data_IF_021535833859
#
_entry.id   IF_021535833859
#
_cell.length_a   1.000
_cell.length_b   1.000
_cell.length_c   1.000
_cell.angle_alpha   90.00
_cell.angle_beta   90.00
_cell.angle_gamma   90.00
#
_symmetry.space_group_name_H-M   'P 1'
#
loop_
_entity.id
_entity.type
_entity.pdbx_description
1 polymer ?
#
# COMPACT_ATOMS: atom_id res chain seq x y z
N UNK A 1 8.50 -5.30 21.18
CA UNK A 1 8.52 -5.74 18.89
C UNK A 1 9.53 -5.44 18.39
N UNK A 2 10.30 -6.13 17.76
CA UNK A 2 10.94 -5.99 17.10
C UNK A 2 10.61 -5.69 15.82
N UNK A 3 10.73 -4.14 15.56
CA UNK A 3 10.30 -3.40 14.33
C UNK A 3 11.12 -4.33 12.80
N UNK A 4 10.22 -4.53 11.66
CA UNK A 4 11.44 -5.68 10.91
C UNK A 4 12.33 -4.19 10.58
N UNK A 5 13.56 -5.20 9.87
CA UNK A 5 14.75 -4.30 9.01
C UNK A 5 14.27 -4.23 7.74
N UNK A 6 13.65 -2.55 7.90
CA UNK A 6 13.75 -1.95 7.02
C UNK A 6 14.41 -0.63 6.22
N UNK A 7 15.40 -0.82 5.31
CA UNK A 7 16.29 -0.36 3.91
C UNK A 7 16.26 1.26 4.59
N UNK A 8 15.01 2.16 4.77
CA UNK A 8 15.35 3.07 4.66
C UNK A 8 15.46 3.53 6.03
N UNK A 9 17.05 4.02 6.23
CA UNK A 9 17.62 4.46 7.35
C UNK A 9 16.34 5.38 7.98
N UNK A 10 15.43 6.16 7.79
CA UNK A 10 14.96 7.18 8.75
C UNK A 10 13.97 6.03 9.65
N UNK A 11 13.70 4.74 8.97
CA UNK A 11 12.44 3.82 10.10
C UNK A 11 13.85 3.32 10.92
N UNK A 12 14.59 3.68 11.39
CA UNK A 12 15.82 3.15 12.45
C UNK A 12 16.10 4.19 13.38
N UNK A 13 15.57 5.37 13.21
CA UNK A 13 15.88 6.93 13.86
C UNK A 13 14.93 6.27 15.31
N UNK A 14 16.13 6.87 16.46
CA UNK A 14 15.25 6.85 17.92
C UNK A 14 14.30 8.08 18.31
N UNK A 15 14.19 9.14 16.93
CA UNK A 15 12.58 9.35 17.18
C UNK A 15 11.62 9.54 16.95
N UNK A 16 11.16 7.94 16.04
CA UNK A 16 10.40 7.32 15.86
C UNK A 16 9.59 6.76 16.63
N UNK A 17 8.03 7.63 16.45
CA UNK A 17 6.83 6.65 18.11
C UNK A 17 6.44 5.93 17.01
N UNK A 18 5.67 4.87 17.24
CA UNK A 18 4.78 3.75 17.07
C UNK A 18 3.34 4.19 18.04
N UNK A 19 2.44 4.62 17.08
CA UNK A 19 1.33 5.31 17.39
C UNK A 19 0.44 3.90 16.48
N UNK A 20 -0.68 2.95 17.51
CA UNK A 20 -1.20 1.91 16.79
C UNK A 20 -2.58 2.65 16.37
N UNK A 21 -2.93 2.53 15.74
CA UNK A 21 -4.19 3.51 14.56
C UNK A 21 -4.94 1.90 14.84
N UNK A 22 -5.83 1.19 15.45
CA UNK A 22 -7.04 0.77 15.51
C UNK A 22 -7.30 0.84 14.07
N UNK A 23 -7.67 0.11 12.96
CA UNK A 23 -8.59 0.52 11.91
C UNK A 23 -9.84 0.43 12.34
N UNK A 24 -10.50 1.20 12.34
CA UNK A 24 -11.68 1.32 12.58
C UNK A 24 -12.63 0.65 11.19
N UNK A 25 -11.98 -0.20 10.26
CA UNK A 25 -12.32 -0.64 9.22
C UNK A 25 -12.60 -2.33 9.67
N UNK A 26 -14.54 -2.01 9.90
CA UNK A 26 -14.72 -3.40 10.10
C UNK A 26 -14.61 -4.48 8.48
N UNK A 27 -13.50 -4.80 8.24
CA UNK A 27 -13.70 -6.16 8.23
C UNK A 27 -13.04 -7.53 8.68
N UNK A 28 -13.61 -8.45 9.16
CA UNK A 28 -13.39 -8.82 10.00
C UNK A 28 -11.90 -9.84 9.89
N UNK A 29 -11.17 -8.91 9.10
CA UNK A 29 -10.11 -9.32 9.05
C UNK A 29 -8.91 -8.81 10.21
N UNK A 30 -8.04 -10.16 10.81
CA UNK A 30 -6.62 -9.76 11.49
C UNK A 30 -5.81 -8.84 10.68
N UNK A 31 -5.94 -8.01 11.05
CA UNK A 31 -4.76 -6.91 10.08
C UNK A 31 -4.86 -6.05 10.88
N UNK A 32 -3.60 -5.72 11.43
CA UNK A 32 -2.65 -4.94 12.75
C UNK A 32 -2.52 -3.70 11.65
N UNK A 33 -2.74 -2.57 12.15
CA UNK A 33 -2.10 -1.32 10.87
C UNK A 33 -1.29 -0.36 12.12
N UNK A 34 -0.36 -0.14 12.20
CA UNK A 34 0.43 0.68 13.00
C UNK A 34 0.80 2.16 11.84
N UNK A 35 0.84 3.42 12.61
CA UNK A 35 1.26 4.90 12.10
C UNK A 35 2.85 4.35 12.84
N UNK A 36 3.64 4.80 12.08
CA UNK A 36 5.02 5.24 12.52
C UNK A 36 5.68 6.61 12.23
N UNK A 37 5.45 7.86 12.89
CA UNK A 37 6.11 8.96 13.00
C UNK A 37 7.73 9.21 13.06
N UNK A 38 7.87 9.49 11.91
CA UNK A 38 9.53 10.07 12.01
C UNK A 38 9.58 11.70 11.79
N UNK A 39 9.95 11.46 13.24
CA UNK A 39 10.11 13.41 13.11
C UNK A 39 10.17 14.47 12.16
N UNK A 40 11.08 13.83 11.45
CA UNK A 40 11.94 14.65 10.11
C UNK A 40 11.58 14.90 8.94
N UNK A 41 10.34 14.60 7.99
CA UNK A 41 9.44 14.81 7.27
C UNK A 41 8.65 13.76 6.40
N UNK A 42 8.60 12.40 6.97
CA UNK A 42 8.10 11.29 6.64
C UNK A 42 7.11 10.26 7.01
N UNK A 43 6.02 10.00 7.37
CA UNK A 43 5.19 9.00 8.29
C UNK A 43 5.05 7.50 7.26
N UNK A 44 4.86 6.82 8.03
CA UNK A 44 4.71 5.59 7.29
C UNK A 44 3.61 5.02 7.82
N UNK A 45 3.45 3.89 7.37
CA UNK A 45 2.05 2.58 7.68
C UNK A 45 2.79 1.48 7.81
N UNK A 46 2.89 0.91 8.46
CA UNK A 46 3.31 -0.68 9.15
C UNK A 46 2.40 -1.34 9.15
N UNK A 47 1.62 -2.48 8.09
CA UNK A 47 0.55 -2.77 8.40
C UNK A 47 0.60 -4.54 8.33
N UNK A 48 0.15 -5.60 9.38
CA UNK A 48 0.12 -6.62 8.91
C UNK A 48 -1.32 -6.91 7.83
N UNK A 49 -0.71 -8.15 6.95
CA UNK A 49 -1.59 -8.41 5.80
C UNK A 49 -2.37 -9.76 6.38
N UNK A 50 -3.61 -9.52 6.22
CA UNK A 50 -4.70 -10.89 6.27
C UNK A 50 -4.23 -11.91 5.25
N UNK A 51 -3.62 -12.96 5.68
CA UNK A 51 -3.06 -14.54 5.21
C UNK A 51 -4.32 -15.06 5.07
N UNK A 52 -5.18 -15.01 5.55
CA UNK A 52 -6.86 -15.94 5.63
C UNK A 52 -6.86 -15.44 4.40
N UNK A 53 -7.10 -14.42 3.83
CA UNK A 53 -7.75 -13.86 2.76
C UNK A 53 -6.96 -14.02 1.86
N UNK A 54 -5.66 -13.27 1.81
CA UNK A 54 -4.41 -13.61 0.76
C UNK A 54 -3.72 -14.67 1.15
N UNK A 55 -3.72 -15.50 0.80
CA UNK A 55 -3.37 -16.95 0.78
C UNK A 55 -2.17 -16.94 -0.04
N UNK A 56 -2.12 -16.33 -0.33
CA UNK A 56 -0.58 -15.54 -1.22
C UNK A 56 -0.11 -14.53 -1.39
N UNK A 57 0.47 -13.95 -0.35
CA UNK A 57 0.82 -12.87 0.27
C UNK A 57 1.99 -12.32 -0.96
N UNK A 58 2.97 -13.05 -1.21
CA UNK A 58 4.22 -12.62 -1.69
C UNK A 58 3.89 -12.20 -3.34
N UNK A 59 3.07 -13.22 -4.07
CA UNK A 59 2.60 -12.89 -5.05
C UNK A 59 1.82 -11.67 -5.14
N UNK A 60 0.91 -11.07 -3.87
CA UNK A 60 0.21 -9.97 -4.14
C UNK A 60 0.80 -9.04 -4.31
N UNK A 61 2.01 -9.01 -3.54
CA UNK A 61 2.99 -7.99 -2.90
C UNK A 61 3.91 -7.47 -4.44
N UNK A 62 4.03 -8.91 -5.21
CA UNK A 62 4.55 -8.53 -6.06
C UNK A 62 3.82 -7.72 -7.71
N UNK A 63 3.13 -8.21 -7.52
CA UNK A 63 1.93 -7.33 -7.86
C UNK A 63 1.80 -6.38 -7.78
N UNK A 64 1.43 -5.50 -6.71
CA UNK A 64 1.49 -4.53 -6.06
C UNK A 64 2.91 -3.24 -6.19
N UNK A 65 3.90 -4.14 -6.62
CA UNK A 65 5.31 -3.48 -7.10
C UNK A 65 5.30 -2.95 -7.99
N UNK A 66 4.95 -4.26 -9.13
CA UNK A 66 4.57 -4.01 -10.40
C UNK A 66 4.07 -2.91 -11.09
N UNK A 67 2.29 -3.07 -10.40
CA UNK A 67 1.92 -1.90 -10.78
C UNK A 67 2.29 -0.62 -10.49
N UNK A 68 2.74 -0.84 -9.19
CA UNK A 68 2.88 0.98 -8.76
C UNK A 68 4.14 1.55 -9.39
N UNK A 69 5.25 0.71 -9.54
CA UNK A 69 6.59 0.97 -10.08
C UNK A 69 6.14 1.53 -11.49
N UNK A 70 5.22 0.51 -12.35
CA UNK A 70 4.63 1.17 -14.05
C UNK A 70 4.53 2.52 -13.83
N UNK A 71 3.70 2.64 -13.29
CA UNK A 71 2.57 3.70 -13.40
C UNK A 71 3.32 5.23 -12.62
N UNK A 72 4.64 4.81 -11.85
CA UNK A 72 5.69 5.43 -11.18
C UNK A 72 6.11 6.32 -12.37
N UNK A 73 6.94 5.40 -12.90
CA UNK A 73 7.66 5.68 -14.15
C UNK A 73 6.93 6.73 -15.03
N UNK A 74 5.89 6.07 -15.91
CA UNK A 74 4.95 6.63 -16.66
C UNK A 74 4.92 8.01 -16.02
N UNK A 75 4.18 8.60 -14.87
CA UNK A 75 4.24 9.93 -13.83
C UNK A 75 5.60 10.39 -13.90
N UNK A 76 6.24 9.83 -13.47
CA UNK A 76 7.89 10.76 -13.83
C UNK A 76 8.48 10.94 -15.64
N UNK A 77 7.91 10.44 -16.35
CA UNK A 77 8.48 10.80 -17.81
C UNK A 77 7.55 12.12 -17.91
N UNK A 78 6.26 12.10 -17.75
CA UNK A 78 5.65 13.40 -17.70
C UNK A 78 6.01 14.87 -17.35
N UNK A 79 7.32 14.63 -16.19
CA UNK A 79 7.77 15.54 -15.62
C UNK A 79 7.30 15.72 -13.81
N UNK A 80 6.47 14.88 -13.61
CA UNK A 80 5.30 15.27 -12.56
C UNK A 80 6.01 14.56 -11.35
N UNK A 81 5.52 14.83 -10.58
CA UNK A 81 5.74 14.39 -9.08
C UNK A 81 5.28 13.30 -9.23
N UNK A 82 5.13 12.19 -8.58
CA UNK A 82 4.31 11.03 -8.40
C UNK A 82 3.88 10.85 -6.83
N UNK A 83 4.92 11.63 -6.20
CA UNK A 83 4.34 11.74 -4.45
C UNK A 83 3.02 11.47 -4.04
N UNK A 84 2.46 11.83 -4.78
CA UNK A 84 0.43 11.81 -4.36
C UNK A 84 0.12 11.08 -4.84
N UNK A 85 0.19 10.49 -6.15
CA UNK A 85 -0.36 9.53 -7.25
C UNK A 85 -0.51 8.28 -7.29
N UNK A 86 0.65 7.90 -6.32
CA UNK A 86 0.99 6.25 -6.51
C UNK A 86 1.22 5.88 -5.02
N UNK A 87 0.89 4.63 -4.31
CA UNK A 87 1.93 4.25 -3.21
C UNK A 87 2.83 3.84 -3.31
N UNK A 88 3.72 4.28 -1.89
CA UNK A 88 5.12 3.97 -2.12
C UNK A 88 5.25 2.86 -1.05
N UNK A 89 5.56 1.75 -1.40
CA UNK A 89 6.23 1.04 -0.69
C UNK A 89 7.75 0.61 -0.36
N UNK A 90 7.55 0.53 1.14
CA UNK A 90 9.19 1.00 1.69
C UNK A 90 9.94 -0.66 1.56
N UNK A 91 11.25 -0.84 0.85
CA UNK A 91 12.16 -1.94 0.67
C UNK A 91 12.66 -2.49 2.33
N UNK A 92 12.70 -3.71 2.51
CA UNK A 92 13.84 -4.15 3.53
C UNK A 92 14.94 -4.20 2.83
N UNK A 93 16.00 -4.48 3.87
CA UNK A 93 17.90 -4.90 3.79
C UNK A 93 17.85 -5.55 2.68
N UNK A 94 16.84 -7.07 2.29
CA UNK A 94 16.81 -7.99 1.39
C UNK A 94 16.50 -7.17 -0.12
N UNK A 95 16.01 -6.02 -0.18
CA UNK A 95 15.02 -5.49 -1.51
C UNK A 95 13.61 -5.86 -1.57
N UNK A 96 13.45 -6.27 -0.70
CA UNK A 96 11.76 -6.44 -0.80
C UNK A 96 11.14 -5.99 0.34
N UNK A 97 9.38 -5.44 -0.40
CA UNK A 97 8.49 -5.18 -0.07
C UNK A 97 7.59 -5.55 1.14
N UNK A 98 7.88 -6.76 1.56
CA UNK A 98 7.45 -7.12 2.53
C UNK A 98 8.52 -7.71 3.55
N UNK A 99 8.15 -8.26 4.87
CA UNK A 99 8.62 -9.18 5.66
C UNK A 99 7.94 -10.18 6.30
N UNK A 100 8.14 -11.25 6.95
CA UNK A 100 7.69 -12.14 7.25
C UNK A 100 8.53 -12.44 8.76
N UNK A 101 7.78 -12.15 9.61
CA UNK A 101 8.05 -12.57 11.38
C UNK A 101 7.93 -13.95 11.80
N UNK A 102 9.12 -13.97 12.94
CA UNK A 102 9.13 -15.13 13.61
C UNK A 102 7.47 -16.18 13.89
N UNK A 103 6.68 -15.31 14.37
CA UNK A 103 5.05 -15.52 14.30
C UNK A 103 4.43 -16.10 13.30
N UNK A 104 5.19 -15.71 12.05
CA UNK A 104 3.91 -16.47 10.65
C UNK A 104 3.63 -14.48 10.46
N UNK A 105 3.48 -13.94 10.78
CA UNK A 105 3.12 -12.48 10.38
C UNK A 105 3.38 -12.05 8.57
N UNK A 106 2.80 -11.74 8.25
CA UNK A 106 3.25 -11.21 6.83
C UNK A 106 3.20 -9.43 7.25
N UNK A 107 3.89 -8.69 6.55
CA UNK A 107 3.98 -6.99 6.45
C UNK A 107 4.67 -6.80 5.79
N UNK A 108 4.06 -5.39 5.30
CA UNK A 108 4.51 -4.68 4.58
C UNK A 108 4.60 -3.11 5.11
N UNK A 109 5.18 -2.46 4.09
CA UNK A 109 5.67 -0.34 5.18
C UNK A 109 5.19 0.32 3.59
N UNK A 110 3.88 1.33 3.89
CA UNK A 110 3.95 2.20 2.81
C UNK A 110 4.48 3.11 3.72
N UNK A 111 4.40 4.25 2.72
CA UNK A 111 4.50 5.85 3.12
C UNK A 111 3.58 6.35 3.36
N UNK A 112 3.21 6.74 4.52
CA UNK A 112 1.85 7.50 4.53
C UNK A 112 1.28 8.68 3.91
N UNK A 113 0.46 8.82 3.14
CA UNK A 113 -0.41 10.39 2.80
C UNK A 113 -0.58 11.21 3.16
N UNK A 114 -0.56 11.76 3.81
CA UNK A 114 -1.02 13.47 5.01
C UNK A 114 -2.05 13.89 4.10
N UNK A 115 -2.54 14.49 4.87
CA UNK A 115 -3.52 15.73 4.34
C UNK A 115 -4.99 14.74 3.30
N UNK A 116 -5.28 13.06 3.95
CA UNK A 116 -5.68 12.52 2.87
C UNK A 116 -7.09 12.13 3.93
N UNK A 117 -8.23 12.54 3.25
CA UNK A 117 -9.44 12.12 3.96
C UNK A 117 -10.58 10.78 3.34
N UNK A 118 -10.88 9.90 3.98
CA UNK A 118 -11.49 8.88 3.34
C UNK A 118 -13.13 8.96 3.76
N UNK A 119 -13.90 8.74 2.81
CA UNK A 119 -15.26 8.93 2.78
C UNK A 119 -15.98 7.57 3.26
N UNK A 120 -16.46 7.04 4.01
CA UNK A 120 -16.98 5.77 3.81
C UNK A 120 -18.25 5.76 2.92
N UNK A 121 -19.08 7.10 2.99
CA UNK A 121 -20.22 7.24 2.35
C UNK A 121 -20.16 8.86 1.81
N UNK A 122 -20.96 9.51 0.50
CA UNK A 122 -20.73 10.61 0.27
C UNK A 122 -22.03 10.71 -0.72
N UNK A 123 -22.53 11.93 -0.70
CA UNK A 123 -23.64 12.02 -1.48
C UNK A 123 -22.92 13.48 -2.13
N UNK A 124 -22.03 14.14 -2.04
CA UNK A 124 -20.97 14.97 -2.65
C UNK A 124 -20.64 14.45 -4.17
N UNK A 125 -21.34 14.92 -5.18
CA UNK A 125 -21.34 15.10 -6.24
C UNK A 125 -20.30 15.58 -6.84
N UNK A 126 -19.10 16.09 -6.54
CA UNK A 126 -17.92 16.34 -6.52
C UNK A 126 -16.81 15.35 -6.48
N UNK A 127 -17.35 14.57 -5.21
CA UNK A 127 -15.93 13.43 -4.83
C UNK A 127 -16.20 12.78 -5.76
N UNK A 128 -17.73 11.98 -5.98
CA UNK A 128 -17.86 11.03 -6.76
C UNK A 128 -17.39 11.44 -8.48
N UNK A 129 -17.20 12.45 -8.82
CA UNK A 129 -16.96 12.64 -9.81
C UNK A 129 -15.16 12.73 -10.25
N UNK A 130 -14.77 13.14 -9.13
CA UNK A 130 -13.08 13.15 -8.90
C UNK A 130 -12.40 11.88 -8.68
N UNK A 131 -13.42 11.43 -8.21
CA UNK A 131 -13.17 9.50 -8.28
C UNK A 131 -13.52 8.77 -9.05
N UNK A 132 -14.34 8.68 -10.02
CA UNK A 132 -14.42 8.25 -11.78
C UNK A 132 -13.41 8.65 -11.97
N UNK A 133 -13.17 9.80 -12.17
CA UNK A 133 -11.69 10.66 -12.92
C UNK A 133 -10.73 10.15 -12.73
N UNK A 134 -10.26 9.79 -11.48
CA UNK A 134 -9.37 9.20 -10.81
C UNK A 134 -9.05 7.79 -11.00
N UNK A 135 -10.08 6.95 -11.00
CA UNK A 135 -10.16 5.14 -11.56
C UNK A 135 -10.06 5.18 -13.38
N UNK A 136 -10.54 6.50 -14.13
CA UNK A 136 -10.19 6.46 -15.11
C UNK A 136 -9.13 6.58 -16.27
N UNK A 137 -8.73 7.82 -15.13
CA UNK A 137 -6.46 7.99 -15.18
C UNK A 137 -5.96 6.99 -14.89
N UNK A 138 -6.58 6.09 -13.76
CA UNK A 138 -5.17 4.48 -13.45
C UNK A 138 -5.68 3.88 -14.37
N UNK A 139 -6.53 2.95 -14.85
CA UNK A 139 -6.70 2.79 -16.20
C UNK A 139 -6.12 3.08 -16.96
N UNK A 140 -5.99 4.71 -17.83
CA UNK A 140 -4.85 4.81 -18.77
C UNK A 140 -3.92 4.38 -18.47
N UNK A 141 -3.47 4.91 -17.43
CA UNK A 141 -1.87 4.30 -17.11
C UNK A 141 -1.62 2.93 -17.27
N UNK A 142 -2.46 1.71 -17.14
CA UNK A 142 -2.24 0.67 -17.10
C UNK A 142 -2.46 -0.15 -18.55
N UNK A 143 -3.29 0.71 -19.72
CA UNK A 143 -3.28 0.29 -20.87
C UNK A 143 -2.69 -0.67 -21.77
N UNK A 144 -0.93 -0.31 -21.29
CA UNK A 144 -0.36 -0.85 -21.95
C UNK A 144 0.85 -1.26 -20.76
N UNK A 145 0.05 -1.86 -19.76
CA UNK A 145 0.81 -3.29 -18.70
C UNK A 145 1.09 -4.04 -19.20
N UNK A 146 2.25 -5.06 -19.35
CA UNK A 146 2.57 -6.20 -19.51
C UNK A 146 1.68 -7.33 -18.56
N UNK A 147 0.22 -7.72 -18.58
CA UNK A 147 -0.60 -8.31 -17.96
C UNK A 147 0.06 -9.92 -17.69
N UNK A 148 0.69 -10.55 -18.69
CA UNK A 148 1.32 -11.25 -18.05
C UNK A 148 2.54 -11.87 -17.12
N UNK A 149 2.77 -10.71 -16.19
CA UNK A 149 3.32 -10.34 -15.01
C UNK A 149 2.76 -10.58 -13.80
N UNK A 150 1.25 -10.52 -13.87
CA UNK A 150 0.52 -10.68 -12.84
C UNK A 150 0.19 -11.81 -12.29
N UNK A 151 0.42 -12.36 -11.45
CA UNK A 151 -0.09 -13.51 -10.71
C UNK A 151 -1.38 -13.57 -10.23
N UNK A 152 -2.09 -14.79 -10.78
CA UNK A 152 -3.81 -14.98 -10.32
C UNK A 152 -3.61 -15.01 -8.84
N UNK A 153 -4.00 -14.37 -8.05
CA UNK A 153 -4.00 -14.18 -6.35
C UNK A 153 -5.67 -14.18 -5.86
N UNK A 154 -6.62 -14.26 -6.39
CA UNK A 154 -8.07 -14.55 -6.03
C UNK A 154 -8.83 -15.37 -7.00
N UNK A 155 -8.75 -16.96 -6.13
CA UNK A 155 -9.96 -17.31 -7.25
C UNK A 155 -11.10 -16.93 -7.48
N UNK A 156 -11.76 -17.09 -8.41
CA UNK A 156 -13.03 -16.89 -9.44
C UNK A 156 -14.15 -16.52 -8.65
N UNK A 157 -14.53 -17.07 -7.10
CA UNK A 157 -15.55 -17.26 -6.55
C UNK A 157 -15.86 -16.09 -5.58
N UNK A 158 -15.40 -15.00 -5.71
CA UNK A 158 -16.22 -13.94 -4.94
C UNK A 158 -17.06 -12.79 -6.11
N UNK A 159 -17.41 -13.48 -7.03
CA UNK A 159 -18.18 -12.12 -7.99
C UNK A 159 -19.43 -13.04 -8.34
N UNK A 160 -19.89 -13.05 -7.38
CA UNK A 160 -21.38 -14.34 -7.73
C UNK A 160 -22.25 -13.09 -6.12
N UNK A 161 -22.80 -12.24 -6.51
CA UNK A 161 -23.44 -11.78 -5.52
C UNK A 161 -24.33 -10.61 -6.69
#
# INVERSE_FOLDING_TARGET
>A
MLIPTVRDKRLHSPSMKLLYVSSGFNCESNSEVFFLRNGEKKDYILQKVNTYVFTKPVDVMENISAVTEFIRAKIKATGVTAKRSVLHYAKTDHDEYYTTMPDGGFWRCCRYIDNSVCFMKTDNLKVIEESGKAFGKFQVYLADFPVEKLHIVMKRKCFLL
#
